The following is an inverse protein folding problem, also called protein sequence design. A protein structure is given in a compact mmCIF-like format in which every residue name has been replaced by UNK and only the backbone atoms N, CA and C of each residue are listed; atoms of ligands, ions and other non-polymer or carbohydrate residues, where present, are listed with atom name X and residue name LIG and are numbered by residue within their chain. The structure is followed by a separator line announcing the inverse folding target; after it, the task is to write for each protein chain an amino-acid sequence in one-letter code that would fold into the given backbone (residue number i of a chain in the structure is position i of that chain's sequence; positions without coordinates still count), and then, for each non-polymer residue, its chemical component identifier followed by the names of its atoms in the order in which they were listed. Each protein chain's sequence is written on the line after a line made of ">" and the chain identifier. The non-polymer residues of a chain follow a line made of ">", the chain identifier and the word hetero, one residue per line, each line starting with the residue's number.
data_IF_827481548206
#
_entry.id   IF_827481548206
#
_cell.length_a   1.000
_cell.length_b   1.000
_cell.length_c   1.000
_cell.angle_alpha   90.00
_cell.angle_beta   90.00
_cell.angle_gamma   90.00
#
_symmetry.space_group_name_H-M   'P 1'
#
loop_
_entity.id
_entity.type
_entity.pdbx_description
1 polymer ?
#
# COMPACT_ATOMS: atom_id res chain seq x y z
N UNK A 1 8.46 5.87 25.38
CA UNK A 1 9.05 4.00 25.34
C UNK A 1 10.09 3.62 24.57
N UNK A 2 11.05 2.48 24.51
CA UNK A 2 11.95 2.40 23.29
C UNK A 2 10.72 1.70 22.02
N UNK A 3 11.20 1.86 21.27
CA UNK A 3 11.19 1.79 19.79
C UNK A 3 10.52 0.11 19.79
N UNK A 4 10.02 -1.03 19.67
CA UNK A 4 9.80 -2.59 19.31
C UNK A 4 10.06 -3.04 18.31
N UNK A 5 10.49 -1.82 17.18
CA UNK A 5 11.59 -2.26 16.36
C UNK A 5 12.84 -2.17 16.12
N UNK A 6 13.38 -1.31 16.57
CA UNK A 6 14.47 -0.85 16.89
C UNK A 6 15.57 -0.71 18.01
N UNK A 7 14.63 -0.63 18.62
CA UNK A 7 15.11 -0.22 20.22
C UNK A 7 16.13 1.21 20.16
N UNK A 8 16.49 1.45 19.41
CA UNK A 8 17.27 2.62 19.17
C UNK A 8 17.20 4.27 19.48
N UNK A 9 15.40 4.60 19.49
CA UNK A 9 15.05 5.70 19.91
C UNK A 9 13.84 5.83 20.80
N UNK A 10 13.79 6.29 22.01
CA UNK A 10 12.47 6.48 22.97
C UNK A 10 11.67 7.51 22.08
N UNK A 11 10.33 7.09 22.27
CA UNK A 11 9.73 7.61 21.32
C UNK A 11 7.89 7.29 22.16
N UNK A 12 6.68 7.97 21.52
CA UNK A 12 5.65 8.41 21.75
C UNK A 12 4.76 6.88 20.80
N UNK A 13 4.65 5.91 21.74
CA UNK A 13 3.56 4.87 20.29
C UNK A 13 4.47 3.47 20.46
N UNK A 14 4.34 3.05 19.49
CA UNK A 14 4.84 1.37 19.27
C UNK A 14 6.08 0.96 18.38
N UNK A 15 6.19 2.24 17.40
CA UNK A 15 7.02 2.39 16.37
C UNK A 15 7.52 3.47 16.07
N UNK A 16 9.02 4.26 16.04
CA UNK A 16 9.16 5.27 15.98
C UNK A 16 9.54 5.65 14.40
N UNK A 17 9.28 6.92 14.07
CA UNK A 17 9.31 8.12 12.84
C UNK A 17 9.98 7.34 11.31
N UNK A 18 11.16 6.99 12.28
CA UNK A 18 12.03 6.47 11.47
C UNK A 18 11.57 4.86 10.84
N UNK A 19 11.38 3.84 11.33
CA UNK A 19 10.96 2.66 11.53
C UNK A 19 9.91 2.76 10.52
N UNK A 20 8.57 3.84 10.82
CA UNK A 20 7.24 3.99 9.82
C UNK A 20 7.14 4.26 9.06
N UNK A 21 8.65 5.34 8.69
CA UNK A 21 8.85 4.97 6.95
C UNK A 21 9.53 4.84 6.43
N UNK A 22 10.37 3.64 7.18
CA UNK A 22 10.80 2.46 6.47
C UNK A 22 9.72 1.47 5.82
N UNK A 23 8.88 1.30 6.91
CA UNK A 23 7.34 0.46 7.05
C UNK A 23 6.82 1.10 5.52
N UNK A 24 6.89 2.24 5.56
CA UNK A 24 5.99 3.01 4.12
C UNK A 24 7.04 2.48 2.79
N UNK A 25 7.88 2.90 3.00
CA UNK A 25 8.70 2.54 1.85
C UNK A 25 8.63 1.31 1.33
N UNK A 26 8.57 0.03 2.22
CA UNK A 26 8.70 -1.46 2.01
C UNK A 26 7.14 -1.87 2.10
N UNK A 27 5.76 -1.17 1.67
CA UNK A 27 4.73 -1.54 1.64
C UNK A 27 4.42 -1.50 0.24
N UNK A 28 4.32 -3.02 -0.29
CA UNK A 28 3.83 -2.82 -1.88
C UNK A 28 2.69 -2.06 -1.86
N UNK A 29 2.97 -1.07 -3.00
CA UNK A 29 1.87 -0.18 -3.52
C UNK A 29 1.02 -1.25 -3.69
N UNK A 30 -0.26 -1.20 -3.03
CA UNK A 30 -1.55 -1.81 -3.30
C UNK A 30 -2.07 -1.37 -4.38
N UNK A 31 -1.96 -2.01 -5.78
CA UNK A 31 -1.95 -1.26 -6.80
C UNK A 31 -2.94 -0.57 -7.32
N UNK A 32 -3.17 0.89 -7.31
CA UNK A 32 -4.27 1.46 -8.29
C UNK A 32 -4.90 0.23 -9.16
N UNK A 33 -6.10 0.16 -8.73
CA UNK A 33 -6.91 -0.78 -9.15
C UNK A 33 -7.67 -0.12 -10.38
N UNK A 34 -6.88 0.99 -10.95
CA UNK A 34 -6.88 1.52 -12.29
C UNK A 34 -6.98 0.56 -13.63
N UNK A 35 -7.99 0.25 -13.92
CA UNK A 35 -7.80 -0.39 -15.02
C UNK A 35 -9.11 -1.76 -15.25
N UNK A 36 -9.25 -2.09 -14.43
CA UNK A 36 -10.33 -3.13 -15.44
C UNK A 36 -11.17 -2.69 -16.48
N UNK A 37 -11.23 -2.64 -17.78
CA UNK A 37 -11.46 -2.70 -18.83
C UNK A 37 -12.64 -1.99 -19.48
N UNK A 38 -12.70 -0.82 -19.91
CA UNK A 38 -14.32 -0.91 -20.28
C UNK A 38 -15.02 -1.82 -20.75
N UNK A 39 -15.76 -2.30 -20.57
CA UNK A 39 -17.09 -3.59 -21.20
C UNK A 39 -17.02 -3.12 -22.62
N UNK A 40 -16.38 -3.86 -23.55
CA UNK A 40 -16.11 -3.91 -24.92
C UNK A 40 -17.79 -4.43 -25.85
N UNK A 41 -19.08 -3.79 -26.05
CA UNK A 41 -20.12 -3.85 -26.30
C UNK A 41 -19.51 -5.66 -27.33
N UNK A 42 -20.71 -6.36 -27.39
CA UNK A 42 -20.62 -7.58 -28.31
C UNK A 42 -21.07 -7.40 -29.29
N UNK A 43 -20.40 -7.44 -30.70
CA UNK A 43 -21.23 -7.34 -31.84
C UNK A 43 -22.57 -8.11 -31.78
N UNK A 44 -23.83 -7.56 -32.24
CA UNK A 44 -24.89 -8.43 -32.24
C UNK A 44 -24.90 -9.69 -33.48
N UNK A 45 -25.42 -10.56 -33.46
CA UNK A 45 -25.79 -11.62 -35.01
C UNK A 45 -26.19 -10.84 -35.83
N UNK A 46 -25.54 -10.78 -37.17
CA UNK A 46 -26.25 -10.64 -38.26
C UNK A 46 -26.95 -11.81 -38.74
N UNK A 47 -28.03 -11.48 -39.48
CA UNK A 47 -29.74 -11.38 -39.99
C UNK A 47 -29.32 -13.55 -39.88
#
# INVERSE_FOLDING_TARGET
>A
MPCATCAAETHPGPVCSRCAALAQLTQPVLRLETRRRPAVPKPAPRP
#
